data_IF_835814661548
#
_entry.id   IF_835814661548
#
_cell.length_a   1.000
_cell.length_b   1.000
_cell.length_c   1.000
_cell.angle_alpha   90.00
_cell.angle_beta   90.00
_cell.angle_gamma   90.00
#
_symmetry.space_group_name_H-M   'P 1'
#
loop_
_entity.id
_entity.type
_entity.pdbx_description
1 polymer ?
#
# COMPACT_ATOMS: atom_id res chain seq x y z
N UNK A 1 -50.05 -65.69 -67.44
CA UNK A 1 -48.85 -64.64 -67.04
C UNK A 1 -49.60 -63.39 -67.28
N UNK A 2 -49.46 -63.14 -66.01
CA UNK A 2 -48.98 -61.56 -65.71
C UNK A 2 -48.27 -61.39 -64.67
N UNK A 3 -46.98 -61.23 -64.47
CA UNK A 3 -46.17 -60.23 -63.77
C UNK A 3 -46.63 -59.11 -63.19
N UNK A 4 -46.84 -58.55 -62.49
CA UNK A 4 -47.12 -57.66 -61.47
C UNK A 4 -45.45 -56.93 -60.96
N UNK A 5 -45.38 -55.42 -61.82
CA UNK A 5 -44.52 -54.80 -61.27
C UNK A 5 -44.76 -54.27 -59.83
N UNK A 6 -43.70 -54.29 -58.94
CA UNK A 6 -43.15 -54.14 -58.05
C UNK A 6 -42.58 -52.82 -58.10
N UNK A 7 -42.83 -51.06 -57.57
CA UNK A 7 -42.23 -50.21 -57.88
C UNK A 7 -41.53 -50.14 -56.01
N UNK A 8 -40.42 -49.68 -56.47
CA UNK A 8 -39.36 -49.61 -54.82
C UNK A 8 -39.50 -48.37 -55.04
N UNK A 9 -39.78 -47.24 -54.13
CA UNK A 9 -39.54 -45.88 -54.18
C UNK A 9 -38.30 -45.85 -52.96
N UNK A 10 -36.79 -45.75 -53.29
CA UNK A 10 -35.81 -45.24 -52.65
C UNK A 10 -36.19 -44.12 -52.26
N UNK A 11 -35.93 -43.39 -50.92
CA UNK A 11 -35.58 -42.43 -50.14
C UNK A 11 -34.50 -42.04 -50.24
N UNK A 12 -34.08 -41.21 -50.85
CA UNK A 12 -32.62 -40.85 -50.76
C UNK A 12 -32.37 -39.57 -49.49
N UNK A 13 -32.27 -39.97 -48.51
CA UNK A 13 -32.02 -39.00 -47.35
C UNK A 13 -30.46 -38.47 -47.85
N UNK A 14 -30.49 -37.14 -48.36
CA UNK A 14 -29.26 -36.91 -48.91
C UNK A 14 -28.26 -36.52 -47.29
N UNK A 15 -27.26 -36.89 -47.44
CA UNK A 15 -26.02 -36.43 -47.23
C UNK A 15 -25.89 -34.66 -46.08
N UNK A 16 -26.60 -33.76 -47.29
CA UNK A 16 -26.57 -32.19 -47.30
C UNK A 16 -27.10 -32.39 -46.13
N UNK A 17 -27.99 -32.73 -45.38
CA UNK A 17 -29.09 -31.96 -44.47
C UNK A 17 -28.46 -32.50 -42.92
N UNK A 18 -26.99 -32.91 -43.27
CA UNK A 18 -26.50 -33.94 -41.89
C UNK A 18 -25.22 -32.53 -42.11
N UNK A 19 -25.10 -32.48 -42.88
CA UNK A 19 -23.84 -31.02 -42.78
C UNK A 19 -24.31 -29.88 -42.55
N UNK A 20 -25.96 -29.60 -42.77
CA UNK A 20 -26.44 -28.50 -42.17
C UNK A 20 -26.37 -27.98 -40.61
N UNK A 21 -27.33 -29.51 -40.59
CA UNK A 21 -26.97 -29.72 -38.96
C UNK A 21 -25.64 -29.52 -38.19
N UNK A 22 -24.92 -30.31 -38.71
CA UNK A 22 -23.80 -30.61 -37.85
C UNK A 22 -23.22 -29.06 -38.19
N UNK A 23 -22.76 -28.09 -38.70
CA UNK A 23 -22.69 -26.62 -38.82
C UNK A 23 -23.14 -26.02 -37.79
N UNK A 24 -24.45 -25.62 -37.81
CA UNK A 24 -25.27 -25.21 -36.81
C UNK A 24 -25.05 -25.59 -35.53
N UNK A 25 -24.84 -26.81 -35.30
CA UNK A 25 -24.44 -27.49 -33.84
C UNK A 25 -23.54 -26.90 -33.28
N UNK A 26 -22.47 -27.10 -34.36
CA UNK A 26 -20.91 -26.54 -34.32
C UNK A 26 -20.62 -24.98 -33.91
N UNK A 27 -22.08 -24.08 -34.50
CA UNK A 27 -21.93 -22.68 -34.24
C UNK A 27 -22.12 -22.59 -33.00
N UNK A 28 -23.62 -22.84 -31.85
CA UNK A 28 -24.24 -22.85 -31.54
C UNK A 28 -23.30 -23.60 -30.02
N UNK A 29 -22.62 -24.32 -30.29
CA UNK A 29 -21.49 -24.85 -29.39
C UNK A 29 -20.46 -23.68 -28.95
N UNK A 30 -19.79 -23.58 -30.17
CA UNK A 30 -18.90 -22.19 -29.87
C UNK A 30 -19.24 -20.96 -29.19
N UNK A 31 -20.37 -20.67 -29.69
CA UNK A 31 -20.96 -19.59 -29.26
C UNK A 31 -21.73 -19.80 -27.55
N UNK A 32 -22.19 -21.07 -27.08
CA UNK A 32 -22.25 -21.09 -25.78
C UNK A 32 -20.93 -20.71 -25.17
N UNK A 33 -19.68 -22.01 -25.40
CA UNK A 33 -18.51 -21.85 -25.03
C UNK A 33 -17.81 -20.14 -25.04
N UNK A 34 -18.18 -19.52 -25.89
CA UNK A 34 -18.11 -17.92 -25.65
C UNK A 34 -18.62 -17.17 -24.88
N UNK A 35 -19.70 -17.49 -24.40
CA UNK A 35 -20.57 -16.78 -23.74
C UNK A 35 -19.97 -17.15 -22.34
N UNK A 36 -20.12 -18.53 -21.92
CA UNK A 36 -19.18 -19.47 -20.87
C UNK A 36 -17.91 -18.72 -20.63
N UNK A 37 -17.31 -17.74 -21.55
CA UNK A 37 -15.80 -17.46 -21.51
C UNK A 37 -16.35 -16.15 -20.79
N UNK A 38 -16.92 -15.55 -21.04
CA UNK A 38 -17.10 -14.12 -20.94
C UNK A 38 -17.48 -13.76 -19.76
N UNK A 39 -18.78 -14.73 -19.50
CA UNK A 39 -19.26 -14.93 -18.13
C UNK A 39 -18.04 -15.47 -16.39
N UNK A 40 -17.53 -16.35 -17.22
CA UNK A 40 -16.07 -16.89 -16.21
C UNK A 40 -15.11 -15.58 -16.26
N UNK A 41 -14.94 -14.82 -17.48
CA UNK A 41 -13.76 -13.74 -17.33
C UNK A 41 -14.22 -12.65 -16.46
N UNK A 42 -15.68 -12.31 -16.64
CA UNK A 42 -16.30 -11.54 -15.75
C UNK A 42 -16.19 -11.90 -14.00
N UNK A 43 -16.54 -13.23 -13.84
CA UNK A 43 -16.40 -13.87 -12.27
C UNK A 43 -14.90 -13.47 -11.96
N UNK A 44 -13.44 -13.72 -12.97
CA UNK A 44 -12.25 -13.68 -12.56
C UNK A 44 -12.02 -12.37 -12.08
N UNK A 45 -12.53 -11.41 -12.49
CA UNK A 45 -12.46 -10.05 -12.49
C UNK A 45 -12.61 -9.25 -11.22
N UNK A 46 -14.23 -9.70 -10.77
CA UNK A 46 -14.79 -9.40 -9.67
C UNK A 46 -13.92 -10.03 -8.63
N UNK A 47 -13.63 -11.09 -8.75
CA UNK A 47 -12.34 -12.04 -7.50
C UNK A 47 -11.20 -11.01 -7.53
N UNK A 48 -10.46 -10.60 -8.51
CA UNK A 48 -9.68 -10.25 -8.68
C UNK A 48 -9.44 -8.36 -8.13
N UNK A 49 -10.67 -7.67 -8.35
CA UNK A 49 -10.70 -6.83 -7.64
C UNK A 49 -11.40 -7.07 -5.87
N UNK A 50 -11.96 -8.19 -5.77
CA UNK A 50 -12.14 -7.79 -4.60
C UNK A 50 -10.70 -8.30 -3.21
N UNK A 51 -9.80 -8.87 -4.43
CA UNK A 51 -8.60 -9.92 -3.51
C UNK A 51 -7.91 -8.52 -3.47
N UNK A 52 -7.60 -7.13 -4.37
CA UNK A 52 -6.80 -6.63 -4.23
C UNK A 52 -7.76 -5.35 -3.12
N UNK A 53 -8.78 -5.50 -3.18
CA UNK A 53 -9.42 -4.92 -2.00
C UNK A 53 -9.23 -5.13 -0.58
N UNK A 54 -9.14 -6.38 -0.76
CA UNK A 54 -9.05 -7.46 0.97
C UNK A 54 -7.20 -6.99 1.34
N UNK A 55 -6.57 -6.82 0.15
CA UNK A 55 -5.32 -6.22 0.51
C UNK A 55 -4.97 -4.98 0.52
N UNK A 56 -6.07 -4.07 0.37
CA UNK A 56 -5.50 -2.86 0.49
C UNK A 56 -4.73 -2.19 -0.70
N UNK A 57 -4.99 -2.84 -1.48
CA UNK A 57 -4.19 -2.75 -3.02
C UNK A 57 -5.05 -1.94 -4.00
N UNK A 58 -4.17 -1.43 -5.02
CA UNK A 58 -4.92 -0.44 -6.30
C UNK A 58 -5.88 -2.03 -6.55
N UNK A 59 -6.79 -2.15 -7.60
CA UNK A 59 -7.56 -2.76 -8.27
C UNK A 59 -7.07 -2.75 -9.75
N UNK A 60 -5.82 -2.89 -10.43
CA UNK A 60 -5.39 -2.64 -11.46
C UNK A 60 -6.46 -3.36 -12.79
N UNK A 61 -7.43 -3.96 -13.00
CA UNK A 61 -8.00 -4.32 -13.82
C UNK A 61 -9.91 -3.02 -13.89
N UNK A 62 -9.16 -2.40 -12.48
CA UNK A 62 -10.65 -0.96 -12.24
C UNK A 62 -9.63 -0.11 -12.81
N UNK A 63 -8.66 0.53 -11.99
CA UNK A 63 -8.12 1.89 -11.89
C UNK A 63 -6.41 1.40 -12.44
N UNK A 64 -6.34 1.22 -13.91
CA UNK A 64 -5.57 1.24 -14.34
C UNK A 64 -4.25 2.50 -14.36
N UNK A 65 -2.94 2.19 -14.77
CA UNK A 65 -2.02 3.20 -14.48
C UNK A 65 -2.01 4.74 -14.92
N UNK A 66 -2.83 4.37 -16.58
CA UNK A 66 -2.88 5.58 -17.52
C UNK A 66 -4.12 6.58 -16.10
N UNK A 67 -5.21 5.79 -16.01
CA UNK A 67 -6.58 6.19 -15.05
C UNK A 67 -5.79 7.04 -13.70
N UNK A 68 -5.06 6.22 -12.80
CA UNK A 68 -4.51 6.81 -11.93
C UNK A 68 -3.60 7.84 -12.13
N UNK A 69 -2.20 7.70 -13.32
CA UNK A 69 -1.17 9.12 -13.62
C UNK A 69 -2.44 10.21 -14.01
N UNK A 70 -3.73 10.07 -14.78
CA UNK A 70 -4.51 11.31 -15.07
C UNK A 70 -4.95 11.78 -13.65
N UNK A 71 -5.80 11.14 -12.25
CA UNK A 71 -6.51 11.51 -11.85
C UNK A 71 -5.28 12.07 -10.76
N UNK A 72 -3.91 11.63 -10.66
CA UNK A 72 -2.88 12.30 -9.74
C UNK A 72 -2.40 13.75 -10.11
N UNK A 73 -2.52 13.69 -11.81
CA UNK A 73 -2.20 15.31 -11.97
C UNK A 73 -2.98 15.60 -11.68
N UNK A 74 -4.62 15.58 -11.39
CA UNK A 74 -5.43 16.57 -11.92
C UNK A 74 -5.42 17.02 -10.02
N UNK A 75 -5.27 16.09 -8.99
CA UNK A 75 -5.00 16.19 -7.83
C UNK A 75 -3.65 16.94 -7.46
N UNK A 76 -2.40 16.62 -8.08
CA UNK A 76 -1.06 17.47 -7.98
C UNK A 76 -1.73 19.14 -8.42
N UNK A 77 -2.20 19.45 -9.31
CA UNK A 77 -2.86 20.78 -9.11
C UNK A 77 -3.36 21.40 -8.44
N UNK A 78 -4.16 20.61 -7.85
CA UNK A 78 -4.76 21.09 -6.71
C UNK A 78 -4.49 21.26 -5.60
N UNK A 79 -3.32 20.30 -5.01
CA UNK A 79 -3.18 20.10 -3.43
C UNK A 79 -1.49 21.60 -3.86
N UNK A 80 -0.83 21.62 -4.47
CA UNK A 80 0.04 22.45 -4.95
C UNK A 80 -0.12 23.96 -4.34
N UNK A 81 -1.31 24.43 -4.48
CA UNK A 81 -2.11 26.04 -3.53
C UNK A 81 -1.82 25.66 -2.87
N UNK A 82 -1.61 24.46 -1.77
CA UNK A 82 -1.58 24.39 -0.46
C UNK A 82 0.24 24.27 0.11
N UNK A 83 0.80 24.36 -0.72
CA UNK A 83 2.64 24.24 -0.49
C UNK A 83 2.92 22.64 0.15
N UNK A 84 1.73 22.06 -1.28
CA UNK A 84 1.69 20.26 -1.05
C UNK A 84 2.47 19.83 -2.43
N UNK A 85 2.54 18.64 -2.57
CA UNK A 85 2.87 17.53 -3.48
C UNK A 85 2.86 16.50 -3.15
N UNK A 86 2.31 15.53 -4.20
CA UNK A 86 2.13 13.97 -4.14
C UNK A 86 4.37 13.67 -3.76
N UNK A 87 4.29 12.44 -2.70
CA UNK A 87 4.87 12.18 -2.15
C UNK A 87 5.86 11.13 -3.28
N UNK A 88 5.26 10.38 -4.22
CA UNK A 88 5.97 9.50 -4.98
C UNK A 88 5.61 10.36 -6.22
N UNK A 89 6.59 9.62 -7.16
CA UNK A 89 7.06 10.82 -8.20
C UNK A 89 6.19 10.21 -9.55
N UNK A 90 5.16 10.83 -10.43
CA UNK A 90 4.38 10.35 -11.20
C UNK A 90 5.04 9.39 -12.70
N UNK A 91 6.29 9.40 -12.73
CA UNK A 91 7.05 8.67 -13.49
C UNK A 91 7.24 7.43 -12.64
N UNK A 92 7.08 6.76 -11.58
CA UNK A 92 7.14 5.73 -10.49
C UNK A 92 5.18 5.19 -10.11
N UNK A 93 4.73 5.85 -11.24
CA UNK A 93 3.21 5.57 -11.26
C UNK A 93 3.49 3.78 -10.52
N UNK A 94 4.15 2.86 -11.04
CA UNK A 94 4.22 1.59 -10.68
C UNK A 94 4.20 1.24 -9.23
N UNK A 95 4.74 2.10 -8.15
CA UNK A 95 4.80 1.92 -6.62
C UNK A 95 3.40 2.41 -6.01
N UNK A 96 2.62 3.34 -6.88
CA UNK A 96 1.63 2.93 -6.14
C UNK A 96 0.81 1.88 -5.69
N UNK A 97 0.73 0.87 -6.92
CA UNK A 97 -0.11 -0.57 -7.09
C UNK A 97 1.23 -1.42 -6.08
N UNK A 98 1.97 -1.45 -5.19
CA UNK A 98 2.96 -1.85 -5.02
C UNK A 98 2.66 -1.49 -2.82
N UNK A 99 1.48 -0.44 -2.90
CA UNK A 99 1.19 -0.18 -1.31
C UNK A 99 -0.16 -0.39 -1.12
N UNK A 100 -0.13 -0.64 0.31
CA UNK A 100 -1.72 -1.12 0.97
C UNK A 100 -2.62 0.15 1.07
N UNK A 101 -2.44 1.35 0.31
CA UNK A 101 -3.33 2.35 0.13
C UNK A 101 -4.97 2.89 -0.25
N UNK A 102 -5.31 1.56 -0.18
CA UNK A 102 -6.34 1.43 -1.21
C UNK A 102 -7.96 1.07 0.67
N UNK A 103 -9.25 1.82 0.25
CA UNK A 103 -10.31 1.40 0.99
C UNK A 103 -11.47 1.08 0.17
N UNK A 104 -11.68 -0.19 0.60
CA UNK A 104 -12.90 -0.53 -0.66
C UNK A 104 -14.08 -0.40 0.53
N UNK A 105 -15.54 0.16 -0.32
CA UNK A 105 -16.54 -0.04 0.23
C UNK A 105 -17.50 -0.95 -0.95
N UNK A 106 -17.72 -2.02 -0.60
CA UNK A 106 -18.45 -2.70 -1.39
C UNK A 106 -20.09 -2.60 -0.62
N UNK A 107 -21.37 -1.58 -1.27
CA UNK A 107 -22.80 -2.29 -1.26
C UNK A 107 -23.18 -2.91 -2.74
N UNK A 108 -24.67 -3.44 -2.43
CA UNK A 108 -24.86 -4.03 -3.31
C UNK A 108 -24.94 -4.04 -4.72
N UNK A 109 -24.96 -2.82 -5.21
CA UNK A 109 -24.86 -2.71 -6.61
C UNK A 109 -23.75 -1.90 -7.20
N UNK A 110 -22.56 -1.42 -5.95
CA UNK A 110 -21.74 -0.21 -5.99
C UNK A 110 -20.81 -1.06 -5.02
N UNK A 111 -18.99 -0.79 -6.02
CA UNK A 111 -18.39 -0.69 -5.04
C UNK A 111 -17.40 0.75 -5.32
N UNK A 112 -17.44 0.86 -4.21
CA UNK A 112 -16.33 2.32 -4.16
C UNK A 112 -15.33 2.07 -3.63
N UNK A 113 -13.97 2.51 -4.44
CA UNK A 113 -12.66 2.29 -4.55
C UNK A 113 -11.98 4.05 -3.89
N UNK A 114 -11.63 3.94 -2.85
CA UNK A 114 -10.75 4.85 -1.98
C UNK A 114 -9.39 5.12 -2.08
N UNK A 115 -8.82 5.11 -3.12
CA UNK A 115 -6.65 5.24 -2.85
C UNK A 115 -6.63 6.64 -2.10
N UNK A 116 -5.72 6.45 -0.78
CA UNK A 116 -5.35 6.88 -0.28
C UNK A 116 -3.42 7.62 -0.85
N UNK A 117 -4.04 8.70 -1.59
CA UNK A 117 -2.79 9.35 -2.09
C UNK A 117 -1.68 9.81 -0.75
N UNK A 118 -0.32 9.39 -0.69
CA UNK A 118 0.68 10.23 0.28
C UNK A 118 1.06 11.06 -0.69
N UNK A 119 0.59 12.38 0.42
CA UNK A 119 1.16 13.66 -0.23
C UNK A 119 2.88 14.53 1.24
N UNK A 120 3.08 15.21 0.93
CA UNK A 120 4.60 15.60 1.66
C UNK A 120 4.30 17.16 1.77
N UNK A 121 4.71 18.05 2.01
CA UNK A 121 4.63 19.28 2.01
C UNK A 121 5.98 19.91 0.85
N UNK A 122 5.73 20.64 0.22
CA UNK A 122 6.88 20.99 -1.29
C UNK A 122 8.57 21.45 -0.82
N UNK A 123 8.21 22.22 0.08
CA UNK A 123 9.99 22.32 0.89
C UNK A 123 9.92 21.87 1.94
N UNK A 124 9.89 20.82 2.20
CA UNK A 124 10.35 20.21 3.37
C UNK A 124 10.58 18.92 2.80
N UNK A 125 12.64 18.49 3.17
CA UNK A 125 12.83 17.01 2.96
C UNK A 125 12.95 17.19 4.03
N UNK A 126 12.40 15.66 4.41
CA UNK A 126 12.76 14.78 6.01
C UNK A 126 13.56 13.80 6.01
N UNK A 127 14.35 13.72 6.78
CA UNK A 127 15.92 12.50 7.04
C UNK A 127 15.22 11.98 8.10
N UNK A 128 15.05 10.40 8.21
CA UNK A 128 15.16 9.62 9.22
C UNK A 128 16.05 9.08 9.63
N UNK A 129 15.73 9.28 11.10
CA UNK A 129 17.04 8.51 11.69
C UNK A 129 16.33 7.73 12.82
N UNK A 130 17.26 6.27 12.99
CA UNK A 130 16.95 5.56 14.31
C UNK A 130 17.66 5.83 15.33
N UNK A 131 16.38 5.82 16.01
CA UNK A 131 17.35 6.10 17.62
C UNK A 131 17.95 4.88 18.53
N UNK A 132 18.82 4.78 18.33
CA UNK A 132 19.88 3.40 18.95
C UNK A 132 20.39 4.07 20.43
N UNK A 133 19.79 2.94 21.52
CA UNK A 133 20.36 3.03 23.02
C UNK A 133 21.65 2.94 23.11
N UNK A 134 23.08 3.19 23.73
CA UNK A 134 24.18 2.12 24.08
C UNK A 134 24.57 2.58 25.71
N UNK A 135 24.50 1.51 26.46
CA UNK A 135 24.18 1.75 28.09
C UNK A 135 25.95 2.33 27.67
N UNK A 136 25.80 3.49 29.04
CA UNK A 136 27.11 4.50 29.08
C UNK A 136 27.61 4.41 31.20
N UNK A 137 28.55 4.70 31.42
CA UNK A 137 29.16 4.65 32.25
C UNK A 137 28.93 6.44 32.95
N UNK A 138 28.42 6.44 34.37
CA UNK A 138 28.02 7.76 34.80
C UNK A 138 28.05 7.78 36.32
N UNK A 139 28.77 8.10 36.98
CA UNK A 139 28.29 8.53 38.56
C UNK A 139 28.87 6.65 38.94
N UNK A 140 29.94 6.21 38.44
CA UNK A 140 29.81 4.59 38.88
C UNK A 140 28.97 3.33 38.48
N UNK A 141 28.22 4.41 38.23
CA UNK A 141 26.61 3.27 37.64
C UNK A 141 27.06 2.91 36.14
N UNK A 142 26.40 1.69 35.60
CA UNK A 142 26.29 1.75 34.36
C UNK A 142 24.36 2.11 33.76
N UNK A 143 24.72 3.28 33.45
CA UNK A 143 23.28 3.99 33.05
C UNK A 143 22.95 3.54 31.27
N UNK A 144 21.39 3.72 31.34
CA UNK A 144 20.99 3.63 29.93
C UNK A 144 19.55 4.57 29.64
N UNK A 145 19.26 5.46 28.46
CA UNK A 145 18.52 6.09 28.73
C UNK A 145 17.25 5.64 28.31
N UNK A 146 16.27 6.10 29.30
CA UNK A 146 14.60 4.96 28.74
C UNK A 146 14.03 6.14 27.84
N UNK A 147 13.74 5.15 26.75
CA UNK A 147 12.77 5.85 25.33
C UNK A 147 12.18 5.34 24.66
N UNK A 148 10.87 6.20 24.27
CA UNK A 148 9.69 5.04 23.75
C UNK A 148 9.70 5.76 22.27
N UNK A 149 10.33 6.67 21.98
CA UNK A 149 10.85 6.72 20.44
C UNK A 149 11.50 6.42 19.79
N UNK A 150 11.40 5.12 18.57
CA UNK A 150 12.31 4.72 17.54
C UNK A 150 13.09 5.30 16.69
N UNK A 151 12.31 6.08 16.16
CA UNK A 151 12.51 7.00 14.68
C UNK A 151 12.63 8.55 15.15
N UNK A 152 13.27 8.95 14.24
CA UNK A 152 13.12 10.50 14.28
C UNK A 152 13.31 10.81 13.19
N UNK A 153 11.75 11.75 13.10
CA UNK A 153 12.21 12.33 11.33
C UNK A 153 12.35 13.82 11.53
N UNK A 154 13.54 14.78 10.60
CA UNK A 154 14.08 15.63 11.31
C UNK A 154 13.44 16.22 9.76
N UNK A 155 13.04 17.60 9.56
CA UNK A 155 13.51 18.54 8.15
C UNK A 155 13.98 20.00 8.77
N UNK A 156 14.34 20.70 8.11
CA UNK A 156 14.97 21.90 7.75
C UNK A 156 14.12 22.83 6.85
N UNK A 157 13.31 23.98 7.35
CA UNK A 157 12.99 24.73 6.34
C UNK A 157 13.23 26.07 7.13
N UNK A 158 13.73 26.67 5.78
CA UNK A 158 13.88 28.27 6.49
C UNK A 158 15.10 28.69 7.64
N UNK A 159 15.99 27.70 7.74
CA UNK A 159 17.05 27.47 9.24
C UNK A 159 16.36 27.29 10.45
N UNK A 160 15.49 26.87 10.35
CA UNK A 160 14.24 26.17 11.71
C UNK A 160 13.99 24.98 10.98
N UNK A 161 14.67 23.69 12.09
CA UNK A 161 14.64 22.70 12.38
C UNK A 161 13.19 21.89 12.74
N UNK A 162 12.92 21.33 11.91
CA UNK A 162 11.75 20.53 13.18
C UNK A 162 11.75 19.02 12.88
N UNK A 163 11.91 18.74 14.05
CA UNK A 163 12.38 17.40 14.56
C UNK A 163 10.89 16.62 15.32
N UNK A 164 10.57 15.54 14.65
CA UNK A 164 9.11 14.11 15.12
C UNK A 164 9.72 12.94 15.77
N UNK A 165 9.32 13.10 16.90
CA UNK A 165 9.56 11.07 17.02
C UNK A 165 8.23 10.55 16.38
N UNK A 166 8.84 9.62 16.41
CA UNK A 166 8.21 7.92 15.87
C UNK A 166 8.00 7.02 16.95
N UNK A 167 7.29 6.91 17.53
CA UNK A 167 6.67 6.29 18.87
C UNK A 167 5.57 5.29 18.88
N UNK A 168 5.47 3.97 19.68
CA UNK A 168 4.48 3.13 19.99
C UNK A 168 3.37 2.33 18.47
N UNK A 169 2.18 3.33 18.62
CA UNK A 169 1.74 2.80 17.74
C UNK A 169 1.92 3.53 16.59
N UNK A 170 2.25 4.85 16.41
CA UNK A 170 2.85 5.20 15.07
C UNK A 170 4.33 4.37 14.24
N UNK A 171 4.67 3.59 15.38
CA UNK A 171 5.57 2.58 13.97
C UNK A 171 5.21 1.73 13.08
N UNK A 172 3.66 1.17 13.59
CA UNK A 172 2.54 0.34 12.36
C UNK A 172 2.63 1.12 10.83
N UNK A 173 2.72 2.70 11.01
CA UNK A 173 2.51 3.33 9.97
C UNK A 173 3.55 4.17 9.40
N UNK A 174 4.82 3.44 10.02
CA UNK A 174 6.32 3.94 9.26
C UNK A 174 6.86 2.26 9.07
N UNK A 175 7.31 2.10 7.60
CA UNK A 175 8.04 1.07 7.45
C UNK A 175 8.71 1.02 6.97
N UNK A 176 10.05 1.95 7.60
CA UNK A 176 11.27 2.55 6.10
C UNK A 176 11.79 1.80 5.77
N UNK A 177 12.01 0.12 6.42
CA UNK A 177 12.77 -0.90 5.82
C UNK A 177 11.92 -2.10 4.69
N UNK A 178 10.15 -1.95 4.44
CA UNK A 178 9.51 -2.21 3.21
C UNK A 178 8.91 -1.46 2.38
N UNK A 179 8.79 -0.13 2.80
CA UNK A 179 7.81 0.66 1.56
C UNK A 179 8.88 2.17 1.34
N UNK A 180 9.46 2.03 2.52
CA UNK A 180 10.12 3.44 2.49
C UNK A 180 9.05 4.75 3.10
N UNK A 181 7.73 4.53 3.36
CA UNK A 181 7.12 5.19 3.65
C UNK A 181 6.88 5.61 5.29
N UNK A 182 7.08 6.55 5.68
CA UNK A 182 6.60 6.73 6.63
C UNK A 182 5.11 7.97 7.37
N UNK A 183 4.05 7.46 7.79
CA UNK A 183 3.31 8.72 8.00
C UNK A 183 3.88 9.19 9.56
N UNK A 184 3.77 10.70 9.25
CA UNK A 184 4.18 11.83 10.22
C UNK A 184 3.31 12.17 10.65
N UNK A 185 3.05 12.33 12.02
CA UNK A 185 1.83 12.62 12.60
C UNK A 185 2.10 14.28 12.57
N UNK A 186 0.68 14.91 12.35
CA UNK A 186 0.56 16.25 12.52
C UNK A 186 1.22 17.13 13.66
N UNK A 187 0.43 16.32 14.86
CA UNK A 187 0.51 16.54 16.34
C UNK A 187 1.16 15.42 16.80
N UNK A 188 2.37 15.89 17.68
CA UNK A 188 3.03 15.08 18.61
C UNK A 188 1.86 14.82 19.61
N UNK A 189 1.25 13.58 19.67
CA UNK A 189 0.88 13.16 21.27
C UNK A 189 2.16 13.61 22.65
N UNK A 190 1.42 13.98 23.83
CA UNK A 190 1.87 14.66 24.42
C UNK A 190 2.77 13.79 25.87
N UNK A 191 4.03 13.37 24.94
CA UNK A 191 5.07 12.93 25.28
C UNK A 191 5.75 13.86 26.24
N UNK A 192 5.95 14.03 27.46
CA UNK A 192 5.87 15.37 27.46
C UNK A 192 7.89 15.27 27.94
N UNK A 193 8.53 14.40 28.02
CA UNK A 193 10.02 14.20 27.47
C UNK A 193 10.55 13.85 26.42
N UNK A 194 9.50 12.77 25.92
CA UNK A 194 9.96 11.80 24.01
C UNK A 194 10.66 13.11 23.08
N UNK A 195 10.03 14.14 22.47
CA UNK A 195 10.28 14.73 21.30
C UNK A 195 11.83 15.31 21.72
N UNK A 196 12.20 16.02 22.86
CA UNK A 196 13.04 16.89 23.64
C UNK A 196 14.32 16.01 24.16
N UNK A 197 14.17 14.81 24.24
CA UNK A 197 15.13 13.42 24.62
C UNK A 197 16.01 13.22 23.37
N UNK A 198 15.05 12.88 22.60
CA UNK A 198 15.16 12.48 21.31
C UNK A 198 16.32 13.94 20.21
N UNK A 199 15.72 14.87 20.57
CA UNK A 199 16.13 16.25 20.13
C UNK A 199 17.91 16.15 20.42
N UNK A 200 17.86 16.47 22.06
CA UNK A 200 18.90 16.76 22.33
C UNK A 200 19.84 15.43 22.00
N UNK A 201 19.63 14.26 22.03
CA UNK A 201 20.60 12.98 21.80
C UNK A 201 20.96 13.12 20.26
N UNK A 202 19.95 13.86 19.43
CA UNK A 202 20.82 13.64 17.95
C UNK A 202 21.26 15.15 17.72
N UNK A 203 21.58 16.17 18.60
CA UNK A 203 22.29 17.18 18.71
C UNK A 203 23.49 16.81 19.17
N UNK A 204 23.99 15.68 20.07
CA UNK A 204 25.06 15.75 20.58
C UNK A 204 25.13 15.96 22.21
N UNK A 205 24.35 16.71 23.01
CA UNK A 205 23.98 17.16 23.96
C UNK A 205 25.25 16.27 25.13
N UNK A 206 25.52 16.59 25.76
CA UNK A 206 26.49 15.92 27.16
C UNK A 206 25.73 15.10 27.97
N UNK A 207 25.84 14.29 28.19
CA UNK A 207 25.60 13.26 29.54
C UNK A 207 24.74 14.26 30.68
N UNK A 208 25.39 14.68 31.05
CA UNK A 208 25.10 15.87 32.16
C UNK A 208 23.81 16.51 31.52
N UNK A 209 23.69 17.30 30.39
CA UNK A 209 22.32 17.84 29.80
C UNK A 209 21.32 17.02 29.44
N UNK A 210 21.63 15.80 29.14
CA UNK A 210 20.87 14.26 28.99
C UNK A 210 20.33 14.30 29.69
N UNK A 211 20.79 14.24 31.19
CA UNK A 211 19.94 13.94 32.53
C UNK A 211 19.33 14.98 33.04
N UNK A 212 19.16 16.20 32.47
CA UNK A 212 18.80 16.87 33.11
C UNK A 212 16.56 16.82 32.57
N UNK A 213 17.00 16.18 31.32
CA UNK A 213 15.77 16.14 30.39
C UNK A 213 15.32 14.82 29.63
N UNK A 214 16.08 14.17 30.00
CA UNK A 214 15.90 12.74 29.63
C UNK A 214 15.62 11.69 31.15
N UNK A 215 14.34 10.68 31.07
CA UNK A 215 14.76 9.57 31.83
C UNK A 215 15.66 8.49 31.96
N UNK A 216 16.51 8.34 32.93
CA UNK A 216 17.63 7.48 32.91
C UNK A 216 17.26 6.26 33.86
N UNK A 217 17.79 4.96 33.64
CA UNK A 217 17.76 3.76 34.28
C UNK A 217 19.25 3.35 34.71
N UNK A 218 19.32 3.37 36.14
CA UNK A 218 21.28 2.95 36.77
C UNK A 218 21.13 1.97 36.96
N UNK A 219 21.73 1.13 36.85
CA UNK A 219 22.36 -0.25 37.37
C UNK A 219 23.23 0.35 38.06
N UNK A 220 23.78 -0.21 39.66
CA UNK A 220 25.48 -0.49 40.00
C UNK A 220 26.33 -1.41 39.10
N UNK A 221 27.42 -1.07 38.57
CA UNK A 221 28.24 -1.55 38.14
C UNK A 221 28.40 -2.80 39.03
N UNK A 222 27.87 -3.89 38.55
CA UNK A 222 28.43 -5.33 38.84
C UNK A 222 29.57 -5.38 38.88
N UNK A 223 30.16 -5.60 39.48
CA UNK A 223 31.45 -6.47 39.60
C UNK A 223 30.86 -7.77 39.49
N UNK A 224 31.46 -8.00 38.34
CA UNK A 224 31.24 -9.58 37.89
C UNK A 224 32.19 -10.32 38.75
N UNK A 225 32.02 -11.10 39.42
CA UNK A 225 32.76 -11.56 40.62
C UNK A 225 33.38 -12.93 39.54
N UNK A 226 34.44 -12.77 39.26
CA UNK A 226 35.56 -13.74 38.76
C UNK A 226 35.67 -14.20 39.54
#
# INVERSE_FOLDING_TARGET
MEEMLKIWTIKKKTLYDKYEADVHDLSSFIFNNMLNTIAMGRHIKKFQILQACKNHEIPTTLITPDILKSDLLRLQKHIEQADQKIAINLEDIHKYYELPITDCVIAEETLMVTVKVPIRRANFRWQLYELLTTPFAWHNQTCHIQHEALFLAVATRNQKEVALTISGTNLHQCKPYENKLCYLPRFSPDNLHGPQCAKMRFHGATVEEIAKTCPMRSLPHLTVFA
#
